data_IF_405335254582
#
_entry.id   IF_405335254582
#
_cell.length_a   1.000
_cell.length_b   1.000
_cell.length_c   1.000
_cell.angle_alpha   90.00
_cell.angle_beta   90.00
_cell.angle_gamma   90.00
#
_symmetry.space_group_name_H-M   'P 1'
#
loop_
_entity.id
_entity.type
_entity.pdbx_description
1 polymer ?
#
# COMPACT_ATOMS: atom_id res chain seq x y z
N UNK A 1 -16.16 -1.84 18.31
CA UNK A 1 -17.20 -1.78 17.69
C UNK A 1 -18.45 -2.69 17.20
N UNK A 2 -19.09 -2.69 17.20
CA UNK A 2 -20.33 -3.60 17.27
C UNK A 2 -20.45 -4.11 15.75
N UNK A 3 -20.74 -5.79 15.69
CA UNK A 3 -20.49 -6.08 13.91
C UNK A 3 -21.43 -5.34 12.92
N UNK A 4 -22.00 -4.75 13.37
CA UNK A 4 -23.23 -4.18 12.71
C UNK A 4 -22.86 -2.72 11.90
N UNK A 5 -22.14 -2.06 12.78
CA UNK A 5 -21.57 -0.55 12.81
C UNK A 5 -20.28 -0.84 11.65
N UNK A 6 -19.65 -1.99 12.24
CA UNK A 6 -18.54 -2.72 11.25
C UNK A 6 -18.82 -2.76 9.68
N UNK A 7 -19.99 -3.57 9.61
CA UNK A 7 -20.68 -3.45 8.66
C UNK A 7 -20.93 -2.41 7.57
N UNK A 8 -20.89 -1.57 8.57
CA UNK A 8 -22.20 -0.08 7.74
C UNK A 8 -20.63 0.76 7.35
N UNK A 9 -19.74 0.27 8.24
CA UNK A 9 -18.56 1.18 7.96
C UNK A 9 -17.74 0.25 6.99
N UNK A 10 -17.53 -1.03 6.48
CA UNK A 10 -17.14 -1.97 5.70
C UNK A 10 -17.69 -1.43 4.26
N UNK A 11 -19.02 -1.21 4.16
CA UNK A 11 -19.91 -0.59 3.18
C UNK A 11 -19.55 0.64 2.34
N UNK A 12 -19.39 1.51 3.63
CA UNK A 12 -18.93 3.16 3.33
C UNK A 12 -17.41 3.05 2.05
N UNK A 13 -16.57 2.19 3.05
CA UNK A 13 -15.38 1.91 2.61
C UNK A 13 -15.48 1.75 1.05
N UNK A 14 -16.30 0.69 0.85
CA UNK A 14 -16.26 -0.17 -0.46
C UNK A 14 -17.09 0.80 -1.63
N UNK A 15 -17.95 1.73 -1.25
CA UNK A 15 -18.62 2.37 -2.11
C UNK A 15 -18.04 4.22 -2.29
N UNK A 16 -17.87 4.33 -1.22
CA UNK A 16 -17.51 5.92 -0.95
C UNK A 16 -15.88 5.97 -0.93
N UNK A 17 -15.30 5.42 -0.54
CA UNK A 17 -13.50 5.03 -0.97
C UNK A 17 -12.89 4.99 -1.95
N UNK A 18 -14.18 4.06 -2.79
CA UNK A 18 -13.80 3.17 -3.88
C UNK A 18 -12.80 1.95 -3.71
N UNK A 19 -12.62 1.93 -2.62
CA UNK A 19 -11.60 0.55 -2.47
C UNK A 19 -12.14 -0.86 -3.01
N UNK A 20 -13.63 -0.59 -3.36
CA UNK A 20 -14.11 -1.83 -4.42
C UNK A 20 -13.10 -1.53 -5.91
N UNK A 21 -12.76 -0.74 -6.30
CA UNK A 21 -12.01 -0.64 -7.58
C UNK A 21 -10.78 -1.12 -7.56
N UNK A 22 -9.90 -1.31 -6.29
CA UNK A 22 -8.70 -2.56 -6.16
C UNK A 22 -9.28 -4.09 -6.40
N UNK A 23 -10.30 -4.30 -5.76
CA UNK A 23 -11.03 -5.58 -6.34
C UNK A 23 -11.68 -5.76 -7.60
N UNK A 24 -11.82 -5.03 -8.29
CA UNK A 24 -12.35 -5.15 -9.47
C UNK A 24 -11.32 -6.51 -10.90
N UNK A 25 -12.28 -6.97 -11.40
CA UNK A 25 -11.27 -8.08 -11.80
C UNK A 25 -10.49 -7.42 -13.30
N UNK A 26 -10.61 -6.50 -13.83
CA UNK A 26 -9.41 -5.73 -14.67
C UNK A 26 -8.06 -5.13 -13.34
N UNK A 27 -8.45 -5.27 -11.92
CA UNK A 27 -7.04 -4.40 -11.31
C UNK A 27 -6.19 -3.19 -11.80
N UNK A 28 -6.73 -2.28 -12.53
CA UNK A 28 -6.96 -1.25 -13.13
C UNK A 28 -6.11 -0.47 -11.93
N UNK A 29 -6.91 0.06 -10.27
CA UNK A 29 -6.62 0.45 -10.00
C UNK A 29 -5.20 0.32 -8.88
N UNK A 30 -5.11 -1.05 -8.62
CA UNK A 30 -4.12 -1.79 -8.08
C UNK A 30 -3.06 -1.49 -8.86
N UNK A 31 -2.90 -1.86 -10.17
CA UNK A 31 -1.98 -1.52 -11.30
C UNK A 31 -1.38 -0.12 -11.33
N UNK A 32 -2.13 0.66 -11.35
CA UNK A 32 -1.98 2.17 -10.70
C UNK A 32 -0.84 2.45 -9.45
N UNK A 33 -1.27 1.79 -8.46
CA UNK A 33 -0.93 1.63 -7.04
C UNK A 33 0.48 0.69 -7.51
N UNK A 34 0.37 -0.32 -8.07
CA UNK A 34 2.06 -0.84 -8.40
C UNK A 34 2.98 -0.21 -8.85
N UNK A 35 2.37 0.81 -10.36
CA UNK A 35 3.13 1.25 -10.68
C UNK A 35 3.81 2.78 -9.97
N UNK A 36 2.77 3.61 -9.32
CA UNK A 36 3.55 3.87 -7.97
C UNK A 36 4.07 3.99 -7.37
N UNK A 37 3.82 2.94 -6.82
CA UNK A 37 5.10 2.23 -5.74
C UNK A 37 6.89 1.75 -6.11
N UNK A 38 6.79 1.17 -7.69
CA UNK A 38 7.86 1.14 -8.67
C UNK A 38 8.39 2.24 -9.01
N UNK A 39 7.67 3.34 -8.55
CA UNK A 39 8.28 4.61 -9.07
C UNK A 39 8.59 5.28 -7.81
N UNK A 40 8.25 4.86 -6.72
CA UNK A 40 8.74 5.19 -5.59
C UNK A 40 10.44 4.41 -5.08
N UNK A 41 9.89 3.26 -5.15
CA UNK A 41 11.20 2.41 -5.41
C UNK A 41 12.54 2.52 -6.14
N UNK A 42 12.28 3.52 -6.89
CA UNK A 42 13.24 3.65 -7.91
C UNK A 42 13.87 5.01 -7.26
N UNK A 43 12.98 6.19 -7.05
CA UNK A 43 13.57 7.37 -6.45
C UNK A 43 14.48 6.99 -4.97
N UNK A 44 13.76 6.29 -3.91
CA UNK A 44 14.03 6.19 -2.63
C UNK A 44 15.44 4.72 -2.94
N UNK A 45 14.63 4.26 -3.45
CA UNK A 45 15.97 2.46 -3.45
C UNK A 45 16.41 2.54 -4.69
N UNK A 46 17.17 2.99 -5.32
CA UNK A 46 17.66 2.77 -6.86
C UNK A 46 18.38 1.58 -6.93
N UNK A 47 19.35 1.35 -5.67
CA UNK A 47 19.95 0.00 -5.94
C UNK A 47 19.22 -0.95 -6.02
N UNK A 48 17.91 -1.20 -4.96
CA UNK A 48 17.41 -2.48 -4.81
C UNK A 48 15.95 -2.49 -6.09
N UNK A 49 15.79 -1.48 -6.73
CA UNK A 49 15.13 -1.04 -8.13
C UNK A 49 16.02 -2.13 -9.00
N UNK A 50 17.48 -1.32 -9.03
CA UNK A 50 18.12 -1.96 -10.27
C UNK A 50 18.52 -3.80 -10.08
N UNK A 51 18.55 -3.86 -8.65
CA UNK A 51 18.61 -5.35 -8.30
C UNK A 51 17.01 -6.58 -8.94
N UNK A 52 16.37 -5.85 -8.86
CA UNK A 52 14.29 -6.38 -8.91
C UNK A 52 14.59 -6.15 -10.53
N UNK A 53 15.16 -5.25 -11.09
CA UNK A 53 14.94 -4.83 -12.43
C UNK A 53 15.62 -6.32 -13.63
N UNK A 54 17.29 -6.60 -12.68
CA UNK A 54 17.85 -7.34 -13.37
C UNK A 54 17.53 -8.67 -13.22
N UNK A 55 16.73 -8.71 -11.85
CA UNK A 55 16.13 -10.36 -11.69
C UNK A 55 14.76 -10.74 -12.55
N UNK A 56 14.16 -9.49 -13.06
CA UNK A 56 13.15 -9.28 -13.99
C UNK A 56 11.94 -9.68 -13.14
N UNK A 57 12.04 -8.91 -11.74
CA UNK A 57 11.23 -8.99 -10.52
C UNK A 57 9.90 -7.87 -10.51
N UNK A 58 9.11 -8.24 -10.92
CA UNK A 58 7.75 -7.03 -10.73
C UNK A 58 7.48 -6.35 -9.38
N UNK A 59 6.90 -5.37 -9.79
CA UNK A 59 6.50 -4.68 -8.32
C UNK A 59 5.03 -5.31 -7.41
N UNK A 60 4.17 -6.01 -8.82
CA UNK A 60 3.06 -6.81 -8.64
C UNK A 60 3.35 -8.40 -7.95
N UNK A 61 4.25 -8.53 -8.42
CA UNK A 61 4.66 -10.02 -7.63
C UNK A 61 5.00 -10.24 -6.23
N UNK A 62 5.20 -9.16 -5.00
CA UNK A 62 4.80 -9.30 -4.18
C UNK A 62 4.64 -7.91 -3.14
N UNK A 63 3.78 -7.17 -3.77
CA UNK A 63 3.21 -5.90 -3.31
C UNK A 63 1.76 -6.07 -3.46
N UNK A 64 0.98 -6.79 -4.66
CA UNK A 64 -0.24 -7.56 -4.96
C UNK A 64 -1.24 -7.93 -3.37
N UNK A 65 -0.47 -8.68 -2.30
CA UNK A 65 -0.60 -8.81 -1.14
C UNK A 65 -0.48 -7.84 -0.40
N UNK A 66 -0.27 -6.68 -0.34
CA UNK A 66 -0.08 -6.17 0.58
C UNK A 66 -1.50 -5.01 0.66
N UNK A 67 -1.29 -4.40 -0.75
CA UNK A 67 -2.32 -3.38 -0.88
C UNK A 67 -3.72 -4.23 -1.05
N UNK A 68 -3.86 -4.99 -1.34
CA UNK A 68 -5.29 -5.93 -0.98
C UNK A 68 -5.86 -6.54 0.54
N UNK A 69 -4.49 -6.44 0.84
CA UNK A 69 -4.82 -6.92 2.70
C UNK A 69 -4.56 -5.52 3.37
N UNK A 70 -4.75 -4.48 2.77
CA UNK A 70 -4.22 -2.95 3.26
C UNK A 70 -3.17 -2.86 4.71
N UNK A 71 -2.22 -3.64 4.03
CA UNK A 71 -0.29 -4.38 4.91
C UNK A 71 -0.82 -4.65 6.13
N UNK A 72 -2.64 -4.94 6.65
CA UNK A 72 -2.86 -5.88 8.12
C UNK A 72 -2.29 -7.01 8.25
N UNK A 73 -1.70 -8.12 6.83
CA UNK A 73 -1.41 -9.25 7.24
C UNK A 73 0.11 -8.87 7.41
N UNK A 74 0.80 -7.76 6.74
CA UNK A 74 2.12 -7.64 7.18
C UNK A 74 3.12 -6.84 7.62
N UNK A 75 2.13 -6.26 8.41
CA UNK A 75 3.12 -4.87 9.48
C UNK A 75 2.06 -5.14 10.56
N UNK A 76 2.76 -4.95 11.76
CA UNK A 76 2.27 -5.26 13.09
C UNK A 76 0.86 -3.87 12.93
N UNK A 77 0.02 -4.61 13.97
CA UNK A 77 -1.86 -4.34 13.71
C UNK A 77 -1.63 -3.08 14.06
N UNK A 78 -0.72 -2.61 15.29
CA UNK A 78 -0.46 -0.33 15.26
C UNK A 78 -0.18 0.04 14.48
N UNK A 79 0.53 -0.77 13.57
CA UNK A 79 0.70 -0.03 12.02
C UNK A 79 0.00 0.38 11.00
N UNK A 80 -0.45 -0.89 10.96
CA UNK A 80 -1.94 -1.20 10.15
C UNK A 80 -2.93 -0.26 10.21
N UNK A 81 -3.14 -0.09 11.98
CA UNK A 81 -4.71 0.67 12.43
C UNK A 81 -4.17 2.09 11.47
N UNK A 82 -2.59 2.57 12.50
CA UNK A 82 -2.32 3.70 11.56
C UNK A 82 -2.35 4.17 10.30
N UNK A 83 -1.91 3.29 9.39
CA UNK A 83 -2.46 3.46 7.94
C UNK A 83 -3.72 3.12 7.30
N UNK A 84 -4.55 2.78 8.29
CA UNK A 84 -5.58 2.59 7.76
C UNK A 84 -6.79 4.12 8.15
N UNK A 85 -6.11 4.50 9.02
CA UNK A 85 -6.56 6.05 9.48
C UNK A 85 -6.20 6.86 8.70
N UNK A 86 -4.27 6.93 8.12
CA UNK A 86 -4.86 7.86 7.30
C UNK A 86 -5.36 7.55 6.17
N UNK A 87 -5.52 6.39 5.59
CA UNK A 87 -6.11 6.21 4.15
C UNK A 87 -8.17 6.65 4.41
N UNK A 88 -8.50 6.56 5.79
CA UNK A 88 -9.70 6.79 5.55
C UNK A 88 -9.83 8.73 5.82
N UNK A 89 -8.70 9.07 6.56
CA UNK A 89 -8.77 10.70 6.51
C UNK A 89 -8.41 10.89 4.97
N UNK A 90 -7.41 10.91 4.08
CA UNK A 90 -6.97 10.93 2.97
C UNK A 90 -7.75 10.83 1.50
N UNK A 91 -8.07 9.68 1.74
CA UNK A 91 -9.83 9.05 0.74
C UNK A 91 -10.52 10.12 1.00
N UNK A 92 -10.70 10.92 2.04
CA UNK A 92 -11.74 12.01 2.24
C UNK A 92 -11.14 13.37 1.40
N UNK A 93 -9.93 13.50 1.67
CA UNK A 93 -9.16 14.98 1.20
C UNK A 93 -9.05 14.81 -0.20
N UNK A 94 -8.25 13.15 -1.12
CA UNK A 94 -7.71 13.04 -2.65
C UNK A 94 -8.57 13.72 -3.37
N UNK A 95 -9.82 13.94 -3.06
CA UNK A 95 -10.94 14.56 -3.98
C UNK A 95 -10.38 16.11 -4.06
N UNK A 96 -9.68 16.74 -3.64
CA UNK A 96 -9.30 18.06 -3.68
C UNK A 96 -7.67 18.92 -4.03
N UNK A 97 -6.76 17.94 -3.41
CA UNK A 97 -5.21 18.36 -4.30
C UNK A 97 -4.62 16.51 -3.46
N UNK A 98 -3.73 16.76 -5.00
CA UNK A 98 -2.34 15.89 -4.75
C UNK A 98 -2.17 15.15 -3.76
N UNK A 99 -1.75 14.19 -3.82
CA UNK A 99 -0.85 12.82 -3.60
C UNK A 99 0.17 13.14 -2.88
N UNK A 100 1.07 14.49 -1.86
CA UNK A 100 2.19 14.49 -1.87
C UNK A 100 2.38 14.78 -0.18
N UNK A 101 1.44 14.27 0.53
CA UNK A 101 1.77 13.95 1.73
C UNK A 101 2.18 12.89 2.51
N UNK A 102 1.26 11.75 1.97
CA UNK A 102 1.07 10.43 2.90
C UNK A 102 2.89 9.33 2.79
N UNK A 103 3.16 10.02 1.65
CA UNK A 103 4.33 9.32 0.69
C UNK A 103 5.53 9.21 1.94
N UNK A 104 5.71 10.33 2.53
CA UNK A 104 7.18 10.31 3.56
C UNK A 104 7.00 8.83 4.55
N UNK A 105 5.38 8.63 5.35
CA UNK A 105 5.41 7.84 6.02
C UNK A 105 5.56 6.21 5.75
N UNK A 106 4.92 7.08 4.89
CA UNK A 106 3.95 5.23 4.01
C UNK A 106 5.74 4.36 3.89
N UNK A 107 6.03 5.30 2.85
CA UNK A 107 7.89 5.00 2.21
C UNK A 107 8.52 4.61 3.38
N UNK A 108 8.68 5.72 4.62
CA UNK A 108 9.39 4.75 5.80
C UNK A 108 9.44 3.48 6.39
N UNK A 109 7.84 3.24 6.79
CA UNK A 109 7.56 1.85 7.20
C UNK A 109 7.77 0.86 6.41
N UNK A 110 7.56 0.76 4.90
CA UNK A 110 7.60 0.26 3.67
C UNK A 110 9.60 -0.10 3.88
N UNK A 111 9.85 0.85 3.70
CA UNK A 111 11.69 0.88 3.72
C UNK A 111 12.33 0.01 4.59
N UNK A 112 11.71 0.33 5.81
CA UNK A 112 12.01 -0.23 7.17
C UNK A 112 11.32 -1.53 6.97
N UNK A 113 10.62 -1.81 6.71
CA UNK A 113 9.95 -3.46 6.35
C UNK A 113 10.87 -4.11 5.51
N UNK A 114 11.13 -3.80 4.33
CA UNK A 114 12.13 -4.30 3.06
C UNK A 114 13.32 -4.44 3.94
N UNK A 115 13.98 -3.34 4.43
CA UNK A 115 15.42 -3.42 5.15
C UNK A 115 15.47 -4.42 6.04
N UNK A 116 14.77 -4.70 7.19
CA UNK A 116 14.47 -5.48 8.21
C UNK A 116 14.28 -7.06 7.78
N UNK A 117 13.29 -7.57 6.23
CA UNK A 117 12.96 -8.81 5.70
C UNK A 117 14.50 -9.22 5.06
N UNK A 118 15.34 -8.04 4.10
CA UNK A 118 15.86 -8.04 3.33
C UNK A 118 17.51 -8.48 3.75
N UNK A 119 17.74 -7.89 4.36
CA UNK A 119 18.84 -7.88 5.59
C UNK A 119 19.18 -9.07 6.38
N UNK A 120 17.67 -9.95 6.29
CA UNK A 120 18.06 -11.16 6.46
C UNK A 120 18.41 -12.41 5.75
N UNK A 121 18.38 -11.92 4.56
CA UNK A 121 18.23 -13.02 3.02
C UNK A 121 20.27 -13.28 2.49
N UNK A 122 20.80 -12.10 3.31
CA UNK A 122 22.08 -11.69 2.76
C UNK A 122 23.26 -12.65 3.74
N UNK A 123 22.59 -13.52 5.17
CA UNK A 123 23.45 -14.09 5.97
C UNK A 123 23.51 -15.77 5.24
#
# INVERSE_FOLDING_TARGET
MPEEEAFAVFVRLMETYHLRELFKPTMTELGLCMFQLECLVQEQMPDLYAHFNNMGFDTSMYASSWFLALFTTTLPLELANRIMDIFLVEVIFLYLSYFNFSSNEFIFSIGSYFENKYKNLEK
#
